data_IF_980473066915
#
_entry.id   IF_980473066915
#
_cell.length_a   1.000
_cell.length_b   1.000
_cell.length_c   1.000
_cell.angle_alpha   90.00
_cell.angle_beta   90.00
_cell.angle_gamma   90.00
#
_symmetry.space_group_name_H-M   'P 1'
#
loop_
_entity.id
_entity.type
_entity.pdbx_description
1 polymer ?
#
# COMPACT_ATOMS: atom_id res chain seq x y z
N UNK A 1 -10.68 13.06 4.57
CA UNK A 1 -9.30 13.02 4.49
C UNK A 1 -7.72 13.29 5.11
N UNK A 2 -7.15 12.66 5.58
CA UNK A 2 -5.98 12.77 6.83
C UNK A 2 -4.49 12.42 5.68
N UNK A 3 -3.48 13.11 5.48
CA UNK A 3 -2.59 12.65 4.62
C UNK A 3 -1.34 12.68 5.92
N UNK A 4 -0.08 11.30 5.84
CA UNK A 4 0.79 11.28 6.49
C UNK A 4 1.75 10.62 6.21
N UNK A 5 3.15 11.05 6.06
CA UNK A 5 4.08 10.57 5.84
C UNK A 5 4.48 9.02 6.73
N UNK A 6 4.86 7.47 5.81
CA UNK A 6 5.21 6.44 6.73
C UNK A 6 6.38 6.75 7.36
N UNK A 7 6.54 5.57 8.21
CA UNK A 7 7.93 6.04 8.76
C UNK A 7 8.84 5.07 8.67
N UNK A 8 10.13 5.06 8.63
CA UNK A 8 10.86 3.77 8.46
C UNK A 8 10.80 3.20 9.65
N UNK A 9 10.98 1.58 9.46
CA UNK A 9 11.04 0.75 10.41
C UNK A 9 12.27 0.49 11.33
N UNK A 10 13.27 0.94 10.71
CA UNK A 10 15.15 1.01 10.82
C UNK A 10 15.23 2.46 11.48
N UNK A 11 14.81 3.21 11.74
CA UNK A 11 15.38 4.77 12.06
C UNK A 11 13.78 5.44 13.02
N UNK A 12 12.72 4.77 12.69
CA UNK A 12 11.49 5.67 13.32
C UNK A 12 11.37 6.77 12.63
N UNK A 13 11.67 7.43 11.53
CA UNK A 13 11.91 8.68 11.21
C UNK A 13 10.85 8.65 9.36
N UNK A 14 9.95 9.58 9.53
CA UNK A 14 9.29 9.99 8.19
C UNK A 14 10.12 9.72 6.94
N UNK A 15 9.16 9.21 5.88
CA UNK A 15 9.79 8.85 4.49
C UNK A 15 9.33 9.80 3.61
N UNK A 16 9.96 10.13 2.79
CA UNK A 16 9.82 11.42 2.00
C UNK A 16 8.84 10.47 0.96
N UNK A 17 7.72 10.82 0.29
CA UNK A 17 7.23 10.47 -0.76
C UNK A 17 6.72 8.62 -0.35
N UNK A 18 6.52 8.39 0.39
CA UNK A 18 5.59 7.42 1.18
C UNK A 18 4.53 8.03 1.86
N UNK A 19 3.40 7.80 1.75
CA UNK A 19 2.09 8.29 2.13
C UNK A 19 1.06 7.38 2.77
N UNK A 20 0.31 7.50 4.19
CA UNK A 20 -0.59 6.74 4.38
C UNK A 20 -1.94 7.82 4.35
N UNK A 21 -2.68 7.49 3.73
CA UNK A 21 -4.54 8.28 3.44
C UNK A 21 -5.25 7.73 4.47
N UNK A 22 -5.78 8.02 5.12
CA UNK A 22 -7.04 8.16 5.47
C UNK A 22 -8.17 9.01 4.97
N UNK A 23 -8.81 8.46 4.29
CA UNK A 23 -10.19 8.72 3.17
C UNK A 23 -11.53 8.80 4.12
N UNK A 24 -12.32 9.10 3.90
CA UNK A 24 -13.44 9.27 4.70
C UNK A 24 -14.59 7.54 4.31
N UNK A 25 -15.56 7.25 5.20
CA UNK A 25 -15.99 6.33 5.50
C UNK A 25 -14.90 5.01 5.88
N UNK A 26 -13.70 5.37 6.64
CA UNK A 26 -12.84 3.92 6.98
C UNK A 26 -12.02 3.58 5.72
N UNK A 27 -12.17 4.18 4.81
CA UNK A 27 -10.69 3.99 3.50
C UNK A 27 -9.60 4.66 3.54
N UNK A 28 -8.63 3.43 3.29
CA UNK A 28 -7.31 3.99 3.70
C UNK A 28 -6.50 3.33 2.56
N UNK A 29 -5.77 4.20 2.50
CA UNK A 29 -4.66 4.06 1.08
C UNK A 29 -3.31 4.16 1.36
N UNK A 30 -2.07 3.14 0.58
CA UNK A 30 -0.69 3.63 0.98
C UNK A 30 -0.71 4.32 -1.11
N UNK A 31 -0.12 5.42 -0.84
CA UNK A 31 0.65 5.86 -1.95
C UNK A 31 2.35 6.32 -2.11
N UNK A 32 2.69 5.57 -3.11
CA UNK A 32 4.10 6.15 -3.05
C UNK A 32 4.35 6.68 -4.50
N UNK A 33 5.16 8.11 -4.09
CA UNK A 33 5.16 8.88 -4.87
C UNK A 33 4.22 9.35 -5.29
N UNK A 34 3.19 9.32 -6.90
CA UNK A 34 2.19 10.00 -7.46
C UNK A 34 1.50 8.45 -7.60
N UNK A 35 2.01 7.60 -7.28
CA UNK A 35 0.99 6.38 -7.32
C UNK A 35 0.25 5.49 -6.26
N UNK A 36 -1.06 5.50 -6.37
CA UNK A 36 -2.16 5.02 -5.05
C UNK A 36 -1.49 3.29 -5.73
N UNK A 37 -0.79 2.53 -4.75
CA UNK A 37 -0.44 1.07 -4.73
C UNK A 37 -1.48 0.57 -4.02
N UNK A 38 -1.95 0.73 -3.27
CA UNK A 38 -2.84 -0.07 -2.15
C UNK A 38 -3.81 0.72 -1.67
N UNK A 39 -5.15 -0.04 -1.89
CA UNK A 39 -6.56 0.74 -1.72
C UNK A 39 -7.29 -0.34 -0.35
N UNK A 40 -7.62 0.49 0.54
CA UNK A 40 -8.41 -1.09 1.54
C UNK A 40 -9.86 -0.30 1.60
N UNK A 41 -10.60 -0.81 0.78
CA UNK A 41 -12.00 0.02 0.77
C UNK A 41 -13.27 -1.28 1.62
N UNK A 42 -13.81 -0.54 2.34
CA UNK A 42 -14.55 -1.70 2.59
C UNK A 42 -14.22 -3.04 3.41
N UNK A 43 -13.21 -3.34 4.15
CA UNK A 43 -12.22 -4.45 4.28
C UNK A 43 -12.01 -5.24 3.09
N UNK A 44 -11.95 -4.77 2.14
CA UNK A 44 -11.33 -5.54 0.80
C UNK A 44 -9.98 -4.60 0.12
N UNK A 45 -9.39 -5.53 0.07
CA UNK A 45 -7.96 -4.89 -0.17
C UNK A 45 -7.42 -4.61 -1.89
N UNK A 46 -7.34 -3.32 -2.34
CA UNK A 46 -6.99 -3.76 -4.04
C UNK A 46 -5.60 -3.09 -4.19
N UNK A 47 -4.94 -3.40 -5.31
CA UNK A 47 -3.85 -3.39 -5.73
C UNK A 47 -3.38 -3.24 -6.73
N UNK A 48 -2.64 -1.68 -6.95
CA UNK A 48 -2.02 -1.04 -8.48
C UNK A 48 -1.69 -1.88 -9.02
N UNK A 49 -1.55 -1.94 -10.39
CA UNK A 49 -0.70 -3.11 -11.59
C UNK A 49 0.74 -2.59 -11.27
N UNK A 50 1.00 -1.70 -10.72
CA UNK A 50 2.40 -1.24 -10.26
C UNK A 50 2.77 -1.64 -8.68
N UNK A 51 2.32 -2.57 -8.11
CA UNK A 51 2.27 -2.82 -6.52
C UNK A 51 3.78 -3.88 -6.15
N UNK A 52 3.94 -3.79 -7.53
CA UNK A 52 5.79 -4.40 -6.84
C UNK A 52 7.40 -3.75 -7.65
N UNK A 53 6.68 -2.57 -8.43
CA UNK A 53 7.44 -1.75 -9.32
C UNK A 53 8.67 -1.08 -8.96
N UNK A 54 9.01 -0.96 -7.55
CA UNK A 54 10.23 -0.60 -7.05
C UNK A 54 10.90 -1.55 -5.93
N UNK A 55 11.55 -1.70 -5.22
CA UNK A 55 12.08 -1.91 -4.03
C UNK A 55 11.38 -0.84 -2.86
N UNK A 56 11.76 0.18 -3.18
CA UNK A 56 10.86 0.90 -2.33
C UNK A 56 9.68 0.85 -2.25
N UNK A 57 8.95 0.89 -2.86
CA UNK A 57 7.52 0.61 -3.33
C UNK A 57 7.11 -0.80 -2.35
N UNK A 58 7.86 -1.25 -2.75
CA UNK A 58 7.99 -3.10 -2.00
C UNK A 58 7.83 -2.97 -0.80
N UNK A 59 9.13 -2.39 -0.28
CA UNK A 59 9.12 -2.71 0.84
C UNK A 59 7.99 -1.70 1.89
N UNK A 60 7.81 -0.68 1.43
CA UNK A 60 6.74 0.16 2.15
C UNK A 60 5.00 -0.26 2.12
N UNK A 61 4.81 -0.91 1.12
CA UNK A 61 3.44 -2.14 0.93
C UNK A 61 3.50 -3.09 1.90
N UNK A 62 4.56 -3.84 1.94
CA UNK A 62 4.82 -4.66 2.95
C UNK A 62 4.60 -4.34 4.43
N UNK A 63 5.29 -3.09 4.80
CA UNK A 63 4.82 -2.24 5.80
C UNK A 63 3.66 -2.34 6.51
N UNK A 64 3.29 -1.70 4.48
CA UNK A 64 1.74 -1.46 4.94
C UNK A 64 0.32 -2.44 5.46
N UNK A 65 0.63 -3.54 4.45
CA UNK A 65 0.15 -4.66 4.74
C UNK A 65 0.10 -5.56 5.91
N UNK A 66 1.58 -5.48 6.48
CA UNK A 66 1.91 -6.02 7.42
C UNK A 66 1.91 -7.45 6.93
N UNK A 67 2.49 -7.86 5.50
CA UNK A 67 3.15 -9.03 4.98
C UNK A 67 3.93 -9.14 3.91
N UNK A 68 4.48 -10.09 3.67
CA UNK A 68 5.53 -9.96 2.81
C UNK A 68 5.64 -10.09 1.21
N UNK A 69 6.33 -9.75 0.17
CA UNK A 69 6.10 -9.78 -1.32
C UNK A 69 5.17 -11.29 -1.72
N UNK A 70 5.78 -12.14 -0.90
CA UNK A 70 5.18 -14.02 -0.95
C UNK A 70 4.15 -14.20 -1.01
N UNK A 71 3.40 -13.32 0.34
CA UNK A 71 2.16 -13.64 0.92
C UNK A 71 1.22 -12.92 0.12
N UNK A 72 1.53 -11.37 -0.65
CA UNK A 72 0.72 -10.70 -1.27
C UNK A 72 0.56 -11.45 -2.52
N UNK A 73 1.46 -12.23 -3.31
CA UNK A 73 1.66 -13.16 -4.45
C UNK A 73 0.56 -14.16 -4.58
N UNK A 74 0.91 -14.43 -3.15
CA UNK A 74 -0.51 -15.94 -3.10
C UNK A 74 -1.87 -15.07 -2.81
N UNK A 75 -1.68 -13.89 -1.93
CA UNK A 75 -3.26 -13.81 -1.92
C UNK A 75 -3.74 -13.12 -2.89
N UNK A 76 -3.15 -12.57 -4.34
CA UNK A 76 -3.60 -12.39 -5.25
C UNK A 76 -3.99 -13.42 -6.46
N UNK A 77 -3.44 -14.61 -6.03
CA UNK A 77 -3.64 -15.95 -6.84
C UNK A 77 -4.94 -16.85 -6.17
N UNK A 78 -4.57 -16.66 -5.15
CA UNK A 78 -6.39 -17.01 -4.41
C UNK A 78 -7.25 -16.38 -4.73
N UNK A 79 -7.11 -14.93 -5.10
CA UNK A 79 -8.59 -13.85 -5.11
C UNK A 79 -8.78 -13.15 -3.83
N UNK A 80 -7.78 -13.17 -3.09
CA UNK A 80 -7.88 -12.60 -1.65
C UNK A 80 -7.96 -11.18 -2.04
N UNK A 81 -6.83 -11.01 -2.91
CA UNK A 81 -6.57 -9.12 -3.35
C UNK A 81 -6.97 -9.10 -4.83
N UNK A 82 -7.85 -7.72 -5.14
CA UNK A 82 -8.14 -7.94 -6.32
C UNK A 82 -7.24 -6.56 -7.05
N UNK A 83 -6.53 -7.23 -8.37
CA UNK A 83 -5.73 -6.04 -9.06
C UNK A 83 -6.34 -5.36 -9.72
N UNK A 84 -6.16 -4.26 -9.84
CA UNK A 84 -6.65 -2.93 -10.55
C UNK A 84 -6.07 -1.98 -10.73
N UNK A 85 -7.18 -0.41 -12.06
CA UNK A 85 -6.27 0.39 -12.29
C UNK A 85 -6.63 1.24 -10.98
N UNK A 86 -5.65 2.07 -10.28
CA UNK A 86 -5.98 2.40 -8.94
C UNK A 86 -5.55 4.41 -9.41
N UNK A 87 -4.81 4.47 -10.62
CA UNK A 87 -4.75 5.46 -11.16
C UNK A 87 -4.93 5.94 -12.31
#
# INVERSE_FOLDING_TARGET
>A
MKVTNMTSNRTGREVPNQFDIVGDEGNIYFQSYRTVIVAIKKGQVYLDHNWDYSKTTSKYRNQFLGETRKETEAKIKDGTYTVTNLN
#
